data_IF_481497824128
#
_entry.id   IF_481497824128
#
_cell.length_a   1.000
_cell.length_b   1.000
_cell.length_c   1.000
_cell.angle_alpha   90.00
_cell.angle_beta   90.00
_cell.angle_gamma   90.00
#
_symmetry.space_group_name_H-M   'P 1'
#
loop_
_entity.id
_entity.type
_entity.pdbx_description
1 polymer ?
#
# COMPACT_ATOMS: atom_id res chain seq x y z
N UNK A 1 14.93 19.75 -2.24
CA UNK A 1 14.60 18.99 -1.28
C UNK A 1 13.03 18.69 -1.62
N UNK A 2 12.69 17.46 -1.40
CA UNK A 2 10.84 17.25 -1.92
C UNK A 2 10.66 17.23 -0.30
N UNK A 3 9.17 18.31 0.02
CA UNK A 3 9.14 17.99 0.97
C UNK A 3 7.81 16.84 1.30
N UNK A 4 7.22 16.38 2.49
CA UNK A 4 6.14 15.22 2.52
C UNK A 4 5.05 15.56 2.00
N UNK A 5 4.70 16.72 1.88
CA UNK A 5 3.37 17.01 1.11
C UNK A 5 3.29 16.83 -0.48
N UNK A 6 4.07 17.08 -0.68
CA UNK A 6 4.89 16.99 -2.18
C UNK A 6 4.80 15.23 -2.54
N UNK A 7 5.70 14.64 -1.83
CA UNK A 7 5.73 13.02 -1.35
C UNK A 7 4.35 12.37 -1.20
N UNK A 8 3.90 13.01 -0.69
CA UNK A 8 1.98 12.37 -0.89
C UNK A 8 1.70 12.76 -2.33
N UNK A 9 1.54 13.55 -2.77
CA UNK A 9 0.76 14.16 -4.00
C UNK A 9 1.46 12.94 -4.96
N UNK A 10 2.89 12.55 -5.33
CA UNK A 10 3.51 12.00 -6.47
C UNK A 10 2.70 10.39 -6.10
N UNK A 11 2.81 10.33 -4.91
CA UNK A 11 2.47 8.58 -4.36
C UNK A 11 0.84 8.49 -5.11
N UNK A 12 0.28 9.82 -4.35
CA UNK A 12 -1.30 9.40 -4.69
C UNK A 12 -1.99 9.58 -6.49
N UNK A 13 -1.08 10.43 -7.25
CA UNK A 13 -0.74 10.50 -8.72
C UNK A 13 -0.82 8.86 -9.09
N UNK A 14 0.58 7.92 -8.42
CA UNK A 14 0.50 7.07 -9.30
C UNK A 14 -0.50 5.75 -8.57
N UNK A 15 -1.25 6.11 -7.48
CA UNK A 15 -2.04 5.41 -7.12
C UNK A 15 -3.38 5.86 -8.05
N UNK A 16 -3.89 7.12 -8.15
CA UNK A 16 -5.06 7.55 -9.41
C UNK A 16 -4.38 6.77 -10.68
N UNK A 17 -3.63 6.85 -11.26
CA UNK A 17 -3.26 6.35 -12.28
C UNK A 17 -3.65 4.92 -12.23
N UNK A 18 -3.21 4.23 -11.54
CA UNK A 18 -3.83 2.13 -11.43
C UNK A 18 -4.87 1.88 -10.96
N UNK A 19 -6.07 3.52 -10.71
CA UNK A 19 -7.05 2.97 -10.01
C UNK A 19 -7.41 2.15 -8.59
N UNK A 20 -6.46 2.67 -7.44
CA UNK A 20 -6.05 2.18 -6.36
C UNK A 20 -6.69 2.66 -5.84
N UNK A 21 -7.46 3.79 -5.77
CA UNK A 21 -7.75 4.57 -4.62
C UNK A 21 -9.12 4.16 -3.46
N UNK A 22 -9.37 2.82 -3.97
CA UNK A 22 -10.10 2.15 -3.24
C UNK A 22 -9.52 1.03 -1.92
N UNK A 23 -8.27 0.87 -2.05
CA UNK A 23 -7.29 0.13 -1.47
C UNK A 23 -6.79 0.96 -0.25
N UNK A 24 -6.35 0.40 1.09
CA UNK A 24 -6.15 0.61 2.03
C UNK A 24 -4.59 1.21 2.14
N UNK A 25 -4.28 2.38 2.35
CA UNK A 25 -2.85 2.52 2.51
C UNK A 25 -2.77 3.61 3.33
N UNK A 26 -1.62 4.12 4.18
CA UNK A 26 -0.94 5.19 4.63
C UNK A 26 0.56 5.58 4.48
N UNK A 27 -0.22 6.98 4.07
CA UNK A 27 1.23 7.66 3.59
C UNK A 27 1.55 8.91 4.24
N UNK A 28 2.58 8.62 5.27
CA UNK A 28 3.82 9.55 6.16
C UNK A 28 2.84 9.52 7.53
N UNK A 29 2.09 8.69 7.93
CA UNK A 29 1.75 8.86 8.99
C UNK A 29 1.83 7.34 9.46
N UNK A 30 2.97 6.90 10.57
CA UNK A 30 3.09 5.72 10.63
C UNK A 30 2.06 5.35 12.31
N UNK A 31 1.39 6.28 12.51
CA UNK A 31 0.51 5.84 13.91
C UNK A 31 -0.79 5.83 13.81
N UNK A 32 -1.30 6.11 12.06
CA UNK A 32 -2.81 5.84 11.37
C UNK A 32 -3.35 4.43 11.38
N UNK A 33 -4.43 4.34 12.15
CA UNK A 33 -4.65 2.71 12.23
C UNK A 33 -5.87 2.44 11.26
N UNK A 34 -5.77 1.50 10.23
CA UNK A 34 -6.37 1.11 9.03
C UNK A 34 -6.18 -0.27 8.83
N UNK A 35 -6.66 -1.31 8.96
CA UNK A 35 -6.97 -2.54 8.79
C UNK A 35 -6.38 -2.66 7.43
N UNK A 36 -5.34 -3.77 7.46
CA UNK A 36 -5.02 -4.19 6.17
C UNK A 36 -4.54 -3.46 5.48
N UNK A 37 -3.74 -2.45 5.70
CA UNK A 37 -2.75 -1.27 4.89
C UNK A 37 -2.04 -1.45 4.77
N UNK A 38 -1.02 -0.82 3.78
CA UNK A 38 0.57 -0.64 3.35
C UNK A 38 0.52 0.68 3.34
N UNK A 39 1.53 0.92 4.50
CA UNK A 39 2.33 2.30 5.00
C UNK A 39 3.56 2.56 4.30
N UNK A 40 3.65 3.69 3.88
CA UNK A 40 5.20 4.30 3.05
C UNK A 40 4.94 5.49 4.09
N UNK A 41 6.44 5.59 5.20
CA UNK A 41 6.55 6.60 5.66
C UNK A 41 8.17 6.91 6.27
N UNK A 42 8.14 8.11 6.79
CA UNK A 42 9.84 8.72 6.55
C UNK A 42 10.39 8.49 8.27
N UNK A 43 11.31 8.17 8.77
CA UNK A 43 11.63 8.00 10.02
C UNK A 43 13.06 8.68 9.80
N UNK A 44 13.95 9.29 10.51
CA UNK A 44 15.48 9.22 10.82
C UNK A 44 16.11 9.88 9.64
N UNK A 45 15.46 9.97 8.11
CA UNK A 45 16.14 10.41 7.59
C UNK A 45 16.00 9.30 6.43
N UNK A 46 15.10 8.02 6.40
CA UNK A 46 15.02 7.03 5.64
C UNK A 46 13.68 6.68 5.49
N UNK A 47 13.35 5.76 4.35
CA UNK A 47 12.21 6.11 4.36
C UNK A 47 11.71 3.79 4.55
N UNK A 48 10.59 4.10 4.94
CA UNK A 48 9.97 2.46 5.27
C UNK A 48 8.57 2.39 4.61
N UNK A 49 8.98 0.74 4.29
CA UNK A 49 7.32 0.54 3.66
C UNK A 49 7.14 -0.64 4.57
N UNK A 50 6.26 -1.04 4.92
CA UNK A 50 5.03 -2.43 5.61
C UNK A 50 3.77 -2.40 5.05
N UNK A 51 3.53 -3.88 5.67
CA UNK A 51 2.29 -3.91 5.44
C UNK A 51 1.84 -4.15 7.03
N UNK A 52 -0.13 -4.04 6.61
CA UNK A 52 -0.28 -4.25 8.71
C UNK A 52 -1.30 -5.22 8.72
N UNK A 53 -1.56 -5.76 9.27
CA UNK A 53 -2.47 -6.80 9.76
C UNK A 53 -4.37 -6.18 10.53
N UNK A 54 -5.47 -6.59 10.68
CA UNK A 54 -6.62 -6.53 11.27
C UNK A 54 -6.44 -5.19 12.37
N UNK A 55 -5.09 -5.46 12.77
CA UNK A 55 -5.10 -4.79 14.14
C UNK A 55 -3.53 -3.48 13.84
N UNK A 56 -3.41 -3.36 12.48
CA UNK A 56 -2.48 -2.31 12.18
C UNK A 56 -1.12 -3.01 13.17
N UNK A 57 -0.88 -4.11 13.05
CA UNK A 57 0.39 -4.70 13.19
C UNK A 57 1.46 -4.73 12.31
N UNK A 58 2.46 -4.80 11.89
CA UNK A 58 3.41 -4.94 10.98
C UNK A 58 3.25 -6.40 10.56
N UNK A 59 3.10 -6.64 9.82
CA UNK A 59 3.38 -7.70 9.21
C UNK A 59 4.68 -8.41 8.07
N UNK A 60 5.02 -9.07 9.28
CA UNK A 60 6.59 -9.12 9.41
C UNK A 60 7.92 -8.63 9.56
N UNK A 61 8.06 -7.58 8.38
CA UNK A 61 9.03 -6.28 9.35
C UNK A 61 8.66 -5.30 8.27
N UNK A 62 9.26 -3.92 8.75
CA UNK A 62 9.04 -2.68 7.98
C UNK A 62 10.35 -2.27 7.29
N UNK A 63 10.42 -2.58 5.94
CA UNK A 63 11.32 -2.70 5.06
C UNK A 63 12.52 -1.59 4.91
N UNK A 64 13.20 -0.87 5.15
CA UNK A 64 14.09 0.53 5.00
C UNK A 64 14.56 0.75 3.79
N UNK A 65 14.42 1.84 2.75
CA UNK A 65 14.92 2.32 1.80
C UNK A 65 15.82 3.88 2.20
N UNK A 66 16.99 4.02 1.23
CA UNK A 66 17.46 5.30 1.51
C UNK A 66 16.94 6.48 0.62
N UNK A 67 15.93 6.23 0.17
CA UNK A 67 15.72 7.50 -0.81
C UNK A 67 13.81 7.08 -1.30
N UNK A 68 13.73 7.88 -1.50
CA UNK A 68 11.74 8.41 -1.79
C UNK A 68 11.73 7.21 -2.69
N UNK A 69 12.42 7.44 -4.03
CA UNK A 69 12.28 6.73 -5.47
C UNK A 69 12.34 5.45 -4.92
N UNK A 70 13.59 4.56 -4.34
CA UNK A 70 12.93 3.30 -4.35
C UNK A 70 11.97 3.10 -3.05
N UNK A 71 11.70 3.74 -2.12
CA UNK A 71 10.51 3.23 -1.11
C UNK A 71 9.13 3.21 -2.13
N UNK A 72 8.80 4.31 -2.93
CA UNK A 72 8.01 4.56 -4.01
C UNK A 72 7.51 3.47 -4.95
N UNK A 73 8.45 3.24 -5.22
CA UNK A 73 8.29 2.13 -6.08
C UNK A 73 8.19 0.53 -5.38
N UNK A 74 8.69 0.56 -4.47
CA UNK A 74 8.33 -0.65 -3.30
C UNK A 74 7.24 -0.64 -2.86
N UNK A 75 6.76 0.40 -2.50
CA UNK A 75 5.19 0.68 -2.01
C UNK A 75 4.20 0.51 -3.25
N UNK A 76 4.73 0.94 -4.43
CA UNK A 76 3.30 0.78 -5.14
C UNK A 76 3.39 -1.17 -6.15
N UNK A 77 4.45 -1.38 -5.91
CA UNK A 77 5.03 -2.79 -6.14
C UNK A 77 3.85 -3.58 -5.09
N UNK A 78 3.82 -3.21 -4.41
CA UNK A 78 3.34 -3.89 -3.00
C UNK A 78 1.49 -4.00 -3.22
N UNK A 79 1.17 -2.97 -3.35
CA UNK A 79 -0.41 -2.48 -3.44
C UNK A 79 -0.66 -3.27 -4.93
N UNK A 80 0.21 -3.36 -6.03
CA UNK A 80 0.30 -4.23 -7.11
C UNK A 80 -0.19 -5.71 -6.85
N UNK A 81 0.69 -6.22 -6.42
CA UNK A 81 0.87 -7.44 -5.49
C UNK A 81 0.18 -7.98 -4.89
N UNK A 82 -0.67 -6.88 -4.65
CA UNK A 82 -2.11 -7.28 -3.25
C UNK A 82 -3.19 -7.37 -4.09
N UNK A 83 -3.19 -6.61 -5.22
CA UNK A 83 -4.48 -6.35 -5.74
C UNK A 83 -4.14 -8.18 -6.97
N UNK A 84 -3.08 -8.67 -7.59
CA UNK A 84 -3.25 -9.29 -7.93
C UNK A 84 -3.34 -10.75 -7.55
N UNK A 85 -2.60 -10.78 -6.29
CA UNK A 85 -3.11 -12.15 -5.32
C UNK A 85 -4.60 -12.33 -4.53
N UNK A 86 -5.01 -10.89 -4.70
CA UNK A 86 -6.28 -10.88 -4.36
C UNK A 86 -7.56 -11.50 -5.26
N UNK A 87 -6.75 -10.83 -6.59
CA UNK A 87 -8.23 -11.37 -7.64
C UNK A 87 -7.67 -12.74 -8.05
N UNK A 88 -6.69 -13.88 -7.59
CA UNK A 88 -5.92 -15.17 -8.23
C UNK A 88 -6.70 -15.64 -6.55
N UNK A 89 -6.65 -15.46 -5.68
CA UNK A 89 -7.74 -15.78 -4.31
C UNK A 89 -9.22 -16.08 -4.96
N UNK A 90 -9.61 -15.12 -5.00
CA UNK A 90 -11.07 -15.10 -5.54
C UNK A 90 -11.36 -16.15 -6.63
N UNK A 91 -10.77 -16.36 -7.83
CA UNK A 91 -10.97 -16.99 -8.74
C UNK A 91 -11.06 -18.62 -8.06
N UNK A 92 -10.28 -18.84 -6.91
CA UNK A 92 -10.42 -20.45 -6.33
C UNK A 92 -11.17 -19.84 -5.09
N UNK A 93 -12.20 -19.15 -4.64
CA UNK A 93 -12.87 -19.65 -3.68
C UNK A 93 -12.51 -18.84 -2.18
N UNK A 94 -11.63 -17.86 -2.37
CA UNK A 94 -11.19 -17.10 -1.10
C UNK A 94 -11.46 -15.39 -0.94
N UNK A 95 -12.08 -15.33 0.07
CA UNK A 95 -12.64 -13.93 0.20
C UNK A 95 -12.03 -12.79 0.54
N UNK A 96 -12.12 -11.45 -0.35
CA UNK A 96 -11.34 -10.73 0.25
C UNK A 96 -11.27 -10.26 1.48
N UNK A 97 -10.21 -9.45 1.64
CA UNK A 97 -9.66 -8.64 3.03
C UNK A 97 -11.15 -7.50 3.43
N UNK A 98 -10.88 -6.90 2.21
CA UNK A 98 -12.40 -6.00 2.23
C UNK A 98 -13.24 -5.74 0.92
N UNK A 99 -13.79 -4.92 1.06
CA UNK A 99 -14.64 -4.66 -0.13
C UNK A 99 -13.90 -3.87 -1.37
N UNK A 100 -14.12 -3.94 -2.31
CA UNK A 100 -13.35 -3.19 -3.20
C UNK A 100 -13.78 -3.54 -4.95
N UNK A 101 -14.09 -2.12 -5.81
CA UNK A 101 -14.54 -2.27 -6.98
C UNK A 101 -13.52 -3.05 -8.39
N UNK A 102 -11.98 -3.12 -7.41
CA UNK A 102 -10.90 -3.78 -8.18
C UNK A 102 -11.41 -5.53 -8.34
N UNK A 103 -11.89 -6.02 -7.32
CA UNK A 103 -11.99 -7.42 -7.16
C UNK A 103 -13.12 -8.06 -8.34
N UNK A 104 -14.20 -7.40 -8.72
CA UNK A 104 -15.19 -7.40 -9.59
C UNK A 104 -14.28 -7.39 -10.75
N UNK A 105 -13.38 -7.17 -11.62
CA UNK A 105 -12.64 -7.69 -12.34
C UNK A 105 -12.41 -9.20 -12.70
N UNK A 106 -11.90 -9.77 -11.33
CA UNK A 106 -11.68 -11.17 -11.32
C UNK A 106 -12.47 -11.75 -11.29
N UNK A 107 -14.23 -11.81 -11.85
CA UNK A 107 -15.09 -12.39 -11.93
C UNK A 107 -15.49 -12.79 -13.58
N UNK A 108 -14.61 -12.00 -14.14
CA UNK A 108 -14.91 -11.77 -15.78
C UNK A 108 -13.91 -12.97 -16.19
#
# INVERSE_FOLDING_TARGET
MIDIENMKYIVEQEIKKRHFESLHYVLFDENKRLPWAFHLYQKNGKFYVDGRDVRSYIVGHSKEYDNFEEAKTAFISKLENFVESTRKGLKVGFSPYYSSPLWDDATE
#
